data_IF_387420420191
#
_entry.id   IF_387420420191
#
_cell.length_a   1.000
_cell.length_b   1.000
_cell.length_c   1.000
_cell.angle_alpha   90.00
_cell.angle_beta   90.00
_cell.angle_gamma   90.00
#
_symmetry.space_group_name_H-M   'P 1'
#
loop_
_entity.id
_entity.type
_entity.pdbx_description
1 polymer ?
#
# COMPACT_ATOMS: atom_id res chain seq x y z
N UNK A 1 63.56 5.23 8.93
CA UNK A 1 63.33 4.49 9.83
C UNK A 1 61.88 4.16 10.47
N UNK A 2 60.78 5.19 9.96
CA UNK A 2 59.27 5.11 9.61
C UNK A 2 58.46 4.96 8.75
N UNK A 3 58.98 4.51 7.64
CA UNK A 3 58.07 3.71 6.67
C UNK A 3 57.66 2.55 6.54
N UNK A 4 57.96 1.42 7.57
CA UNK A 4 57.39 0.28 7.84
C UNK A 4 56.57 -0.16 8.82
N UNK A 5 56.22 0.81 9.55
CA UNK A 5 55.00 0.45 10.56
C UNK A 5 53.63 0.49 10.40
N UNK A 6 53.28 1.75 9.28
CA UNK A 6 51.80 1.96 8.66
C UNK A 6 51.43 0.80 7.34
N UNK A 7 52.48 0.18 6.85
CA UNK A 7 51.97 -0.96 5.98
C UNK A 7 51.16 -2.06 6.76
N UNK A 8 52.17 -2.59 7.96
CA UNK A 8 51.69 -4.14 8.46
C UNK A 8 50.12 -3.43 9.35
N UNK A 9 49.53 -2.25 9.44
CA UNK A 9 48.43 -1.80 10.35
C UNK A 9 46.69 -2.03 9.32
N UNK A 10 47.59 -2.47 7.87
CA UNK A 10 46.14 -2.53 6.72
C UNK A 10 46.01 -4.11 6.96
N UNK A 11 46.69 -4.47 6.81
CA UNK A 11 46.80 -6.06 6.56
C UNK A 11 45.95 -7.10 8.06
N UNK A 12 45.73 -6.41 8.92
CA UNK A 12 45.08 -7.05 10.07
C UNK A 12 43.69 -7.04 10.11
N UNK A 13 42.68 -6.22 9.58
CA UNK A 13 41.36 -6.30 9.40
C UNK A 13 41.11 -7.45 9.47
N UNK A 14 40.46 -8.07 10.81
CA UNK A 14 39.76 -9.43 11.10
C UNK A 14 38.44 -9.45 10.37
N UNK A 15 38.71 -10.70 9.42
CA UNK A 15 37.69 -11.17 8.53
C UNK A 15 36.36 -11.04 9.39
N UNK A 16 36.45 -11.22 10.47
CA UNK A 16 34.93 -10.61 11.05
C UNK A 16 34.36 -9.41 11.09
N UNK A 17 35.23 -8.11 10.81
CA UNK A 17 35.37 -6.96 11.15
C UNK A 17 34.08 -6.56 9.51
N UNK A 18 35.35 -7.16 8.79
CA UNK A 18 34.56 -6.77 7.14
C UNK A 18 33.30 -7.59 7.06
N UNK A 19 33.09 -8.74 7.89
CA UNK A 19 31.75 -8.98 8.39
C UNK A 19 30.87 -8.56 8.26
N UNK A 20 30.68 -7.82 9.51
CA UNK A 20 29.56 -7.19 10.38
C UNK A 20 30.13 -5.84 9.59
N UNK A 21 31.01 -4.90 9.58
CA UNK A 21 30.70 -3.67 8.21
C UNK A 21 29.72 -3.94 6.98
N UNK A 22 29.90 -4.96 6.20
CA UNK A 22 29.18 -5.50 5.31
C UNK A 22 27.79 -5.52 5.45
N UNK A 23 27.53 -6.18 6.73
CA UNK A 23 26.02 -6.22 7.69
C UNK A 23 25.54 -4.85 7.77
N UNK A 24 26.57 -4.53 8.21
CA UNK A 24 25.83 -3.07 8.78
C UNK A 24 25.45 -1.81 7.27
N UNK A 25 26.01 -2.02 6.26
CA UNK A 25 25.84 -1.31 5.36
C UNK A 25 24.50 -1.97 4.68
N UNK A 26 24.20 -3.33 4.74
CA UNK A 26 23.45 -3.65 4.09
C UNK A 26 22.32 -3.91 5.25
N UNK A 27 22.50 -3.56 6.35
CA UNK A 27 21.15 -3.19 6.80
C UNK A 27 20.54 -2.06 6.95
N UNK A 28 21.62 -0.91 6.95
CA UNK A 28 21.78 0.71 6.87
C UNK A 28 20.95 0.82 5.29
N UNK A 29 21.69 0.36 4.15
CA UNK A 29 20.80 -0.09 2.53
C UNK A 29 19.32 -0.44 3.01
N UNK A 30 19.31 -1.73 3.77
CA UNK A 30 17.90 -2.37 3.51
C UNK A 30 16.39 -1.43 4.78
N UNK A 31 17.76 -0.40 6.00
CA UNK A 31 16.55 0.38 6.33
C UNK A 31 16.53 1.81 5.55
N UNK A 32 17.08 1.97 4.85
CA UNK A 32 17.51 3.36 4.02
C UNK A 32 16.54 3.27 2.89
N UNK A 33 16.23 1.73 1.89
CA UNK A 33 15.12 1.17 1.28
C UNK A 33 14.04 1.45 2.00
N UNK A 34 13.37 0.95 3.24
CA UNK A 34 12.27 0.83 3.77
C UNK A 34 11.65 2.12 4.50
N UNK A 35 12.72 2.83 4.59
CA UNK A 35 12.58 4.37 4.85
C UNK A 35 11.92 4.95 3.86
N UNK A 36 12.52 5.15 2.35
CA UNK A 36 12.08 5.10 1.31
C UNK A 36 10.92 5.07 0.94
N UNK A 37 10.39 3.69 1.26
CA UNK A 37 8.83 2.92 0.63
C UNK A 37 8.09 3.35 1.95
N UNK A 38 7.78 4.41 2.71
CA UNK A 38 6.95 5.05 3.46
C UNK A 38 6.20 5.72 2.63
N UNK A 39 5.19 5.97 2.29
CA UNK A 39 4.87 7.24 1.42
C UNK A 39 4.62 8.24 2.25
N UNK A 40 5.13 9.36 2.22
CA UNK A 40 4.88 10.60 2.55
C UNK A 40 3.49 11.20 2.02
N UNK A 41 2.95 12.50 3.17
CA UNK A 41 2.05 13.18 2.55
C UNK A 41 2.68 14.35 1.68
N UNK A 42 2.34 14.49 0.59
CA UNK A 42 2.83 15.61 -0.41
C UNK A 42 4.01 15.05 -1.24
N UNK A 43 3.55 13.47 -1.23
CA UNK A 43 4.78 12.52 -2.54
C UNK A 43 3.57 12.52 -3.65
N UNK A 44 4.15 12.21 -4.81
CA UNK A 44 3.76 11.72 -5.78
C UNK A 44 3.21 10.39 -5.80
N UNK A 45 1.83 10.12 -5.63
CA UNK A 45 1.64 8.78 -5.41
C UNK A 45 1.99 8.06 -6.79
N UNK A 46 2.41 6.14 -5.82
CA UNK A 46 2.60 5.00 -7.28
C UNK A 46 1.65 5.18 -8.21
N UNK A 47 2.15 5.17 -9.07
CA UNK A 47 1.26 4.87 -10.23
C UNK A 47 1.17 3.30 -10.79
N UNK A 48 -0.17 2.85 -10.51
CA UNK A 48 -0.87 1.21 -10.75
C UNK A 48 -1.26 1.06 -12.69
N UNK A 49 -1.72 0.08 -12.96
CA UNK A 49 -2.42 -0.35 -13.97
C UNK A 49 -2.69 -1.40 -13.36
N UNK A 50 -4.46 -2.18 -12.86
CA UNK A 50 -4.55 -3.28 -12.28
C UNK A 50 -5.70 -3.62 -13.18
N UNK A 51 -6.48 -4.71 -13.37
CA UNK A 51 -7.74 -5.11 -13.65
C UNK A 51 -8.72 -4.95 -12.57
N UNK A 52 -9.90 -4.71 -13.17
CA UNK A 52 -10.71 -4.27 -12.01
C UNK A 52 -11.88 -6.01 -12.27
N UNK A 53 -12.67 -5.45 -10.89
CA UNK A 53 -13.83 -6.32 -10.99
C UNK A 53 -14.84 -6.61 -12.68
N UNK A 54 -14.65 -5.36 -13.03
CA UNK A 54 -15.27 -5.38 -14.62
C UNK A 54 -14.43 -5.92 -15.37
N UNK A 55 -13.49 -6.97 -15.24
CA UNK A 55 -12.60 -7.33 -16.44
C UNK A 55 -11.57 -6.63 -17.07
N UNK A 56 -11.61 -5.17 -16.76
CA UNK A 56 -11.15 -4.02 -17.55
C UNK A 56 -9.59 -3.38 -16.65
N UNK A 57 -8.90 -2.84 -17.93
CA UNK A 57 -7.67 -1.92 -16.60
C UNK A 57 -8.06 -1.13 -16.33
N UNK A 58 -7.75 -0.42 -14.96
CA UNK A 58 -7.49 0.54 -14.49
C UNK A 58 -6.58 1.09 -14.28
N UNK A 59 -6.01 2.55 -14.54
CA UNK A 59 -4.96 3.07 -14.31
C UNK A 59 -5.28 4.21 -12.99
N UNK A 60 -4.50 4.74 -12.46
CA UNK A 60 -4.34 5.83 -11.23
C UNK A 60 -4.69 7.16 -11.97
N UNK A 61 -4.30 7.21 -12.97
CA UNK A 61 -3.97 8.18 -14.47
C UNK A 61 -4.98 8.34 -15.07
N UNK A 62 -5.93 7.73 -15.25
CA UNK A 62 -7.50 8.09 -15.93
C UNK A 62 -8.09 9.02 -14.85
N UNK A 63 -7.88 8.53 -13.89
CA UNK A 63 -8.28 9.48 -12.71
C UNK A 63 -7.89 10.91 -12.09
N UNK A 64 -6.92 11.34 -13.48
CA UNK A 64 -6.13 12.89 -12.85
C UNK A 64 -7.26 14.09 -13.27
N UNK A 65 -7.34 15.02 -11.89
CA UNK A 65 -8.25 15.92 -12.18
C UNK A 65 -9.07 15.40 -11.32
N UNK A 66 -8.97 14.18 -10.06
CA UNK A 66 -10.32 13.94 -9.25
C UNK A 66 -9.34 13.63 -8.15
N UNK A 67 -9.85 13.71 -6.54
CA UNK A 67 -9.46 12.68 -5.39
C UNK A 67 -9.61 11.31 -5.98
N UNK A 68 -8.96 11.05 -5.49
CA UNK A 68 -9.24 9.33 -4.97
C UNK A 68 -8.55 8.79 -3.96
N UNK A 69 -9.62 8.10 -3.69
CA UNK A 69 -9.90 7.28 -2.12
C UNK A 69 -9.51 5.62 -2.56
N UNK A 70 -8.43 5.19 -2.11
CA UNK A 70 -8.25 4.17 -2.35
C UNK A 70 -8.26 3.24 -1.19
N UNK A 71 -9.17 2.22 -0.86
CA UNK A 71 -9.38 1.35 0.18
C UNK A 71 -8.47 -0.39 -0.32
N UNK A 72 -7.29 -0.13 0.53
CA UNK A 72 -6.72 -1.63 0.55
C UNK A 72 -7.20 -2.57 1.31
N UNK A 73 -7.96 -3.61 1.83
CA UNK A 73 -8.29 -4.87 2.58
C UNK A 73 -7.68 -6.28 2.27
N UNK A 74 -7.70 -6.77 2.86
CA UNK A 74 -6.79 -8.46 3.11
C UNK A 74 -7.78 -9.35 2.06
N UNK A 75 -8.49 -9.17 2.21
CA UNK A 75 -9.64 -10.52 2.03
C UNK A 75 -11.19 -10.45 1.35
N UNK A 76 -11.26 -10.70 0.29
CA UNK A 76 -13.02 -10.67 0.29
C UNK A 76 -13.56 -11.55 0.74
N UNK A 77 -14.87 -11.58 1.01
CA UNK A 77 -15.78 -12.30 2.33
C UNK A 77 -15.27 -12.67 3.42
N UNK A 78 -14.58 -11.42 3.82
CA UNK A 78 -14.31 -11.87 5.26
C UNK A 78 -14.82 -10.18 6.12
N UNK A 79 -14.86 -11.19 7.23
CA UNK A 79 -16.26 -9.73 8.18
C UNK A 79 -15.55 -8.25 8.08
N UNK A 80 -14.19 -8.31 8.62
CA UNK A 80 -14.01 -6.48 8.96
C UNK A 80 -13.84 -6.23 7.33
N UNK A 81 -13.21 -7.04 6.64
CA UNK A 81 -13.40 -5.91 4.67
C UNK A 81 -14.71 -5.90 4.16
N UNK A 82 -15.30 -6.51 4.30
CA UNK A 82 -16.84 -6.06 4.18
C UNK A 82 -17.29 -5.14 5.02
N UNK A 83 -17.10 -5.18 6.30
CA UNK A 83 -17.62 -3.68 7.20
C UNK A 83 -17.20 -2.41 6.51
N UNK A 84 -15.71 -3.00 6.08
CA UNK A 84 -15.36 -1.41 5.54
C UNK A 84 -15.79 -1.13 4.51
N UNK A 85 -15.98 -1.50 3.54
CA UNK A 85 -16.43 -1.85 2.37
C UNK A 85 -17.81 -1.06 2.45
N UNK A 86 -18.62 -2.17 2.91
CA UNK A 86 -20.23 -1.36 2.96
C UNK A 86 -20.13 -0.22 3.70
N UNK A 87 -19.26 0.02 4.79
CA UNK A 87 -19.29 1.93 5.10
C UNK A 87 -18.60 3.07 3.90
N UNK A 88 -17.88 2.26 3.04
CA UNK A 88 -17.59 3.11 1.70
C UNK A 88 -18.99 3.01 0.61
N UNK A 89 -19.51 2.17 0.78
CA UNK A 89 -20.97 1.95 -0.22
C UNK A 89 -22.15 2.72 0.26
N UNK A 90 -22.36 2.33 1.57
CA UNK A 90 -23.32 3.40 2.36
C UNK A 90 -23.42 4.65 2.19
N UNK A 91 -21.68 5.20 2.08
CA UNK A 91 -21.25 6.79 2.12
C UNK A 91 -21.07 6.93 0.33
N UNK A 92 -21.29 6.18 -0.41
CA UNK A 92 -21.06 6.65 -2.06
C UNK A 92 -21.39 8.10 -2.79
N UNK A 93 -22.65 8.14 -2.52
CA UNK A 93 -23.17 9.54 -2.71
C UNK A 93 -22.62 11.33 -2.02
N UNK A 94 -21.82 10.50 -0.93
CA UNK A 94 -21.06 11.73 -0.20
C UNK A 94 -19.41 11.69 -0.97
N UNK A 95 -18.91 11.36 -1.52
CA UNK A 95 -18.15 11.10 -2.14
C UNK A 95 -18.37 11.46 -3.72
N UNK A 96 -18.96 10.56 -4.23
CA UNK A 96 -19.86 11.06 -5.55
C UNK A 96 -20.04 12.69 -5.98
N UNK A 97 -20.86 13.09 -4.94
CA UNK A 97 -21.35 14.67 -4.71
C UNK A 97 -19.77 15.84 -4.95
N UNK A 98 -18.77 14.77 -4.27
CA UNK A 98 -17.45 15.73 -4.29
C UNK A 98 -16.46 15.53 -5.71
N UNK A 99 -16.39 15.24 -6.53
CA UNK A 99 -16.06 14.30 -7.88
C UNK A 99 -14.60 13.28 -7.11
N UNK A 100 -15.41 12.43 -6.05
CA UNK A 100 -14.10 11.63 -5.65
C UNK A 100 -14.41 10.33 -6.09
N UNK A 101 -13.36 9.89 -6.59
CA UNK A 101 -13.60 7.75 -6.78
C UNK A 101 -13.18 7.55 -5.79
N UNK A 102 -13.88 6.20 -5.51
CA UNK A 102 -13.27 5.23 -4.28
C UNK A 102 -12.87 3.91 -5.28
N UNK A 103 -11.96 3.44 -5.30
CA UNK A 103 -11.16 2.21 -5.26
C UNK A 103 -11.15 1.31 -4.04
N UNK A 104 -11.28 0.13 -4.67
CA UNK A 104 -10.98 -0.94 -2.94
C UNK A 104 -9.71 -2.06 -3.90
N UNK A 105 -9.06 -2.75 -3.38
CA UNK A 105 -7.70 -3.13 -3.81
C UNK A 105 -7.29 -4.34 -2.93
N UNK A 106 -7.22 -5.11 -3.20
CA UNK A 106 -6.73 -6.46 -2.92
C UNK A 106 -6.13 -7.90 -3.89
N UNK A 107 -5.41 -8.18 -3.19
CA UNK A 107 -4.68 -9.85 -3.40
C UNK A 107 -5.71 -10.35 -4.34
N UNK A 108 -6.84 -10.51 -3.81
CA UNK A 108 -7.71 -11.64 -4.54
C UNK A 108 -8.19 -11.64 -6.25
N UNK A 109 -8.21 -12.75 -6.83
CA UNK A 109 -8.42 -12.34 -8.07
C UNK A 109 -9.55 -11.42 -8.64
N UNK A 110 -9.50 -10.86 -9.98
CA UNK A 110 -10.64 -10.34 -10.34
C UNK A 110 -11.85 -10.64 -10.32
N UNK A 111 -12.16 -12.04 -10.51
CA UNK A 111 -13.51 -12.69 -10.56
C UNK A 111 -13.75 -13.27 -9.52
N UNK A 112 -13.66 -12.67 -8.23
CA UNK A 112 -13.59 -13.08 -6.72
C UNK A 112 -14.24 -11.90 -6.42
N UNK A 113 -13.01 -10.73 -6.80
CA UNK A 113 -13.73 -9.18 -6.55
C UNK A 113 -15.02 -8.75 -7.54
N UNK A 114 -15.26 -9.68 -8.81
CA UNK A 114 -16.38 -9.38 -9.45
C UNK A 114 -17.53 -9.88 -8.51
N UNK A 115 -17.66 -11.05 -7.99
CA UNK A 115 -18.72 -11.90 -7.07
C UNK A 115 -18.56 -11.14 -5.83
N UNK A 116 -17.51 -10.83 -4.90
CA UNK A 116 -17.91 -9.99 -4.07
C UNK A 116 -18.86 -8.33 -4.38
N UNK A 117 -18.12 -8.06 -5.65
CA UNK A 117 -18.86 -6.58 -5.75
C UNK A 117 -20.41 -6.60 -5.71
N UNK A 118 -20.47 -7.47 -6.51
CA UNK A 118 -22.20 -8.17 -7.12
C UNK A 118 -23.23 -8.65 -5.28
N UNK A 119 -22.36 -9.62 -4.84
CA UNK A 119 -23.20 -9.48 -3.42
C UNK A 119 -23.54 -8.47 -2.09
N UNK A 120 -22.57 -7.54 -2.97
CA UNK A 120 -22.36 -6.11 -1.99
C UNK A 120 -22.41 -5.51 -2.29
N UNK A 121 -23.21 -5.40 -3.52
CA UNK A 121 -23.52 -4.40 -4.02
C UNK A 121 -22.66 -2.97 -3.68
N UNK A 122 -21.75 -2.64 -4.41
CA UNK A 122 -20.53 -1.73 -4.14
C UNK A 122 -20.66 -1.18 -5.91
N UNK A 123 -20.68 0.39 -5.52
CA UNK A 123 -20.83 1.14 -6.96
C UNK A 123 -19.69 1.64 -7.37
N UNK A 124 -18.66 1.03 -6.46
CA UNK A 124 -17.17 1.50 -6.92
C UNK A 124 -16.38 0.58 -7.15
N UNK A 125 -15.56 0.70 -8.07
CA UNK A 125 -14.59 -0.87 -8.77
C UNK A 125 -13.58 -1.28 -7.24
N UNK A 126 -13.65 -2.41 -7.26
CA UNK A 126 -12.58 -3.52 -6.69
C UNK A 126 -11.47 -3.41 -8.01
N UNK A 127 -10.50 -3.74 -7.84
CA UNK A 127 -9.05 -3.80 -8.64
C UNK A 127 -8.32 -4.61 -7.78
N UNK A 128 -7.61 -5.60 -8.70
CA UNK A 128 -7.17 -7.36 -8.09
C UNK A 128 -5.21 -6.67 -8.48
N UNK A 129 -4.62 -6.22 -7.01
CA UNK A 129 -3.65 -6.81 -6.74
C UNK A 129 -2.50 -7.95 -6.55
N UNK A 130 -3.29 -9.27 -7.92
CA UNK A 130 -3.07 -10.49 -7.91
C UNK A 130 -1.32 -10.34 -7.38
N UNK A 131 -0.69 -9.50 -8.39
CA UNK A 131 0.56 -9.54 -8.43
C UNK A 131 1.37 -9.46 -6.79
N UNK A 132 0.86 -8.31 -6.14
CA UNK A 132 1.25 -7.58 -4.95
C UNK A 132 2.06 -6.96 -5.55
N UNK A 133 2.25 -6.41 -6.46
CA UNK A 133 2.82 -4.94 -6.37
C UNK A 133 2.55 -3.77 -6.27
N UNK A 134 1.33 -3.34 -6.19
CA UNK A 134 0.95 -2.48 -5.92
C UNK A 134 0.89 -2.15 -4.37
N UNK A 135 0.51 -2.89 -3.56
CA UNK A 135 0.13 -3.40 -2.55
C UNK A 135 1.73 -2.66 -1.46
N UNK A 136 2.59 -3.61 -2.14
CA UNK A 136 3.92 -3.19 -2.12
C UNK A 136 4.61 -2.18 -2.06
N UNK A 137 4.32 -1.19 -3.17
CA UNK A 137 4.82 -0.06 -2.86
C UNK A 137 3.84 0.93 -2.50
N UNK A 138 2.80 0.75 -1.89
CA UNK A 138 2.09 1.65 -1.15
C UNK A 138 2.08 1.45 0.15
N UNK A 139 3.56 0.36 0.65
CA UNK A 139 4.02 -0.02 1.86
C UNK A 139 2.20 -0.97 2.78
N UNK A 140 1.82 -1.37 2.20
CA UNK A 140 0.66 -1.80 2.50
C UNK A 140 0.36 -3.52 2.34
N UNK A 141 1.41 -4.00 2.75
CA UNK A 141 1.47 -6.14 2.58
C UNK A 141 1.72 -6.38 3.83
N UNK A 142 1.09 -7.50 3.85
CA UNK A 142 1.72 -8.33 5.54
C UNK A 142 2.63 -8.93 4.70
N UNK A 143 3.83 -9.01 5.30
CA UNK A 143 4.46 -10.25 5.11
C UNK A 143 4.16 -11.74 5.72
N UNK A 144 3.82 -11.47 6.83
CA UNK A 144 3.02 -12.98 7.13
C UNK A 144 1.74 -12.27 7.71
N UNK A 145 0.76 -13.20 7.29
CA UNK A 145 -0.74 -12.71 7.82
C UNK A 145 -1.28 -14.46 8.66
N UNK A 146 -2.69 -14.39 8.86
CA UNK A 146 -3.10 -15.45 9.68
C UNK A 146 -2.66 -16.64 8.79
N UNK A 147 -2.97 -17.59 9.08
CA UNK A 147 -2.98 -19.03 9.45
C UNK A 147 -1.66 -19.50 7.89
N UNK A 148 -0.79 -18.41 8.18
CA UNK A 148 0.42 -19.20 7.44
C UNK A 148 0.34 -17.70 6.33
N UNK A 149 -0.77 -18.02 5.61
CA UNK A 149 -0.66 -16.79 4.27
C UNK A 149 0.21 -15.73 4.47
N UNK A 150 0.71 -15.60 3.02
CA UNK A 150 2.06 -14.18 2.86
C UNK A 150 1.78 -13.20 1.91
N UNK A 151 1.87 -12.23 1.84
CA UNK A 151 1.65 -11.21 0.74
C UNK A 151 0.15 -10.76 0.50
N UNK A 152 -0.34 -11.26 2.27
CA UNK A 152 -1.90 -10.24 2.03
C UNK A 152 -1.80 -9.04 1.94
N UNK A 153 -2.72 -8.38 1.18
CA UNK A 153 -2.91 -6.82 1.48
C UNK A 153 -2.88 -5.92 2.70
N UNK A 154 -2.47 -5.64 3.27
CA UNK A 154 -2.80 -4.78 4.77
C UNK A 154 -4.27 -3.77 4.61
N UNK A 155 -4.44 -3.80 5.46
CA UNK A 155 -5.63 -2.66 5.51
C UNK A 155 -5.14 -1.25 5.76
N UNK A 156 -5.62 -0.73 4.69
CA UNK A 156 -5.00 1.02 4.06
C UNK A 156 -6.24 1.60 3.83
N UNK A 157 -5.64 2.82 3.93
CA UNK A 157 -6.62 4.04 3.23
C UNK A 157 -5.73 5.20 2.85
N UNK A 158 -5.95 5.86 1.68
CA UNK A 158 -5.02 6.41 1.23
C UNK A 158 -5.86 7.74 -0.03
N UNK A 159 -5.95 9.03 0.20
CA UNK A 159 -6.47 9.84 -0.18
C UNK A 159 -5.37 10.52 -1.55
N UNK A 160 -5.36 10.22 -2.22
CA UNK A 160 -4.71 11.39 -3.65
C UNK A 160 -5.33 12.18 -4.15
N UNK A 161 -4.69 13.18 -3.97
CA UNK A 161 -5.69 15.02 -4.92
C UNK A 161 -5.39 14.87 -6.62
N UNK A 162 -5.72 15.71 -6.95
CA UNK A 162 -6.73 15.92 -8.22
C UNK A 162 -4.72 16.04 -9.04
N UNK A 163 -3.79 16.33 -8.90
CA UNK A 163 -2.50 16.09 -9.03
C UNK A 163 -1.36 15.14 -9.21
N UNK A 164 -2.66 14.07 -8.63
CA UNK A 164 -1.74 12.30 -8.17
C UNK A 164 -0.79 12.75 -6.61
N UNK A 165 -1.14 13.52 -6.03
CA UNK A 165 -0.02 13.62 -4.80
C UNK A 165 -0.87 12.76 -3.58
N UNK A 166 -0.11 12.13 -2.83
CA UNK A 166 -0.60 11.79 -1.47
C UNK A 166 -1.19 12.49 -0.62
N UNK A 167 -2.33 13.05 -0.10
CA UNK A 167 -2.28 13.78 1.11
C UNK A 167 -2.82 13.56 2.27
N UNK A 168 -3.27 12.24 2.24
CA UNK A 168 -3.68 11.10 3.49
C UNK A 168 -3.15 9.68 3.43
N UNK A 169 -2.85 9.16 4.36
CA UNK A 169 -2.38 7.81 3.88
C UNK A 169 -2.18 7.19 5.89
N UNK A 170 -2.91 6.26 5.73
CA UNK A 170 -3.05 4.93 6.76
C UNK A 170 -2.73 3.65 6.75
N UNK A 171 -2.02 3.23 6.92
CA UNK A 171 -1.70 1.74 7.14
C UNK A 171 -1.58 1.31 8.41
N UNK A 172 -2.57 0.00 8.63
CA UNK A 172 -3.16 -0.62 9.51
C UNK A 172 -2.50 -1.72 9.92
N UNK A 173 -1.77 -1.83 10.96
CA UNK A 173 -0.41 -3.25 11.15
C UNK A 173 -1.83 -4.43 11.70
N UNK A 174 -3.12 -3.70 12.72
CA UNK A 174 -4.14 -4.70 13.16
C UNK A 174 -5.21 -5.11 11.85
N UNK A 175 -5.15 -6.12 11.92
CA UNK A 175 -6.26 -6.35 10.75
C UNK A 175 -7.90 -6.45 10.86
N UNK A 176 -7.55 -5.61 11.92
CA UNK A 176 -9.04 -5.95 13.05
C UNK A 176 -9.60 -4.22 12.69
N UNK A 177 -8.59 -3.82 12.92
CA UNK A 177 -8.87 -2.27 12.65
C UNK A 177 -9.81 -1.77 11.75
N UNK A 178 -10.37 -0.64 11.81
CA UNK A 178 -11.03 -0.43 10.38
C UNK A 178 -10.46 1.48 10.35
N UNK A 179 -10.17 1.58 9.09
CA UNK A 179 -9.59 3.21 8.97
C UNK A 179 -10.48 4.05 9.60
N UNK A 180 -9.78 5.03 9.68
CA UNK A 180 -10.32 6.59 9.83
C UNK A 180 -11.20 7.18 8.75
N UNK A 181 -12.77 6.66 8.89
CA UNK A 181 -13.18 7.12 7.83
C UNK A 181 -13.47 8.70 7.85
N UNK A 182 -13.84 8.64 9.29
CA UNK A 182 -14.35 10.89 9.26
C UNK A 182 -12.87 11.76 8.68
N UNK A 183 -11.27 11.13 9.21
CA UNK A 183 -10.15 11.90 8.69
C UNK A 183 -9.99 11.60 6.97
N UNK A 184 -10.53 10.51 6.57
CA UNK A 184 -10.58 10.21 5.18
C UNK A 184 -11.60 11.50 4.53
N UNK A 185 -12.95 11.45 4.94
CA UNK A 185 -13.84 12.63 4.77
C UNK A 185 -13.54 14.01 4.64
N UNK A 186 -12.68 14.07 5.42
CA UNK A 186 -12.12 15.68 5.77
C UNK A 186 -10.96 15.88 4.78
N UNK A 187 -10.79 15.08 4.25
CA UNK A 187 -9.53 14.94 3.21
C UNK A 187 -9.95 15.07 1.70
N UNK A 188 -11.19 14.40 1.61
CA UNK A 188 -11.78 14.80 0.28
C UNK A 188 -12.69 15.95 -0.32
N UNK A 189 -12.82 16.81 0.96
CA UNK A 189 -13.51 18.27 1.12
C UNK A 189 -12.27 19.08 0.17
#
# INVERSE_FOLDING_TARGET
>A
MLKNKFTNLIFKIDHSIIKTTTNIQFIVFYLQQKTLMSLTIGSPAPQFTLVSSALKEVSLSDFKGKKVVLHFFPMAFTGVCTTQLCTMRDNFGYYDGLNAVILGISVDSPFTLAKFKQENNYQFELLSDFNKEVSAAYGAIYEQFFFGLKGVSKRAAFVIDEDQHVIYAEVLEVAKDLPDFAAIAEKVK
#
